data_IF_259866408344
#
_entry.id   IF_259866408344
#
_cell.length_a   1.000
_cell.length_b   1.000
_cell.length_c   1.000
_cell.angle_alpha   90.00
_cell.angle_beta   90.00
_cell.angle_gamma   90.00
#
_symmetry.space_group_name_H-M   'P 1'
#
loop_
_entity.id
_entity.type
_entity.pdbx_description
1 polymer ?
#
# COMPACT_ATOMS: atom_id res chain seq x y z
N UNK A 1 8.06 -10.64 -26.27
CA UNK A 1 6.96 -10.32 -25.23
C UNK A 1 6.92 -9.39 -24.99
N UNK A 2 7.54 -8.91 -24.88
CA UNK A 2 7.13 -7.16 -24.41
C UNK A 2 7.00 -6.38 -25.45
N UNK A 3 6.76 -6.56 -26.75
CA UNK A 3 7.12 -5.52 -27.61
C UNK A 3 5.37 -5.22 -27.78
N UNK A 4 4.60 -6.66 -27.84
CA UNK A 4 3.20 -6.90 -27.94
C UNK A 4 2.18 -6.28 -26.66
N UNK A 5 2.90 -5.94 -25.83
CA UNK A 5 2.45 -5.23 -24.65
C UNK A 5 2.40 -3.66 -24.48
N UNK A 6 3.78 -3.36 -25.20
CA UNK A 6 4.16 -2.15 -25.48
C UNK A 6 2.95 -1.61 -26.48
N UNK A 7 2.38 -2.66 -28.03
CA UNK A 7 1.86 -2.10 -29.44
C UNK A 7 0.58 -2.22 -28.24
N UNK A 8 -0.19 -2.50 -27.75
CA UNK A 8 -1.38 -2.86 -27.33
C UNK A 8 -1.71 -1.81 -26.27
N UNK A 9 -0.77 -1.00 -25.86
CA UNK A 9 -1.06 -0.06 -24.63
C UNK A 9 -1.02 1.38 -25.68
N UNK A 10 -0.31 1.32 -26.98
CA UNK A 10 0.04 2.87 -27.65
C UNK A 10 -1.49 2.65 -28.13
N UNK A 11 -2.09 1.37 -28.50
CA UNK A 11 -3.26 1.29 -29.51
C UNK A 11 -4.62 1.55 -28.63
N UNK A 12 -4.64 1.23 -27.35
CA UNK A 12 -5.56 1.72 -25.99
C UNK A 12 -5.70 3.20 -25.97
N UNK A 13 -4.53 3.88 -26.37
CA UNK A 13 -4.52 5.25 -26.15
C UNK A 13 -4.96 6.30 -27.23
N UNK A 14 -4.43 5.86 -28.64
CA UNK A 14 -4.83 6.33 -29.70
C UNK A 14 -6.75 5.93 -29.86
N UNK A 15 -7.09 4.66 -29.46
CA UNK A 15 -8.41 4.36 -29.37
C UNK A 15 -9.22 5.49 -28.67
N UNK A 16 -8.43 5.92 -27.63
CA UNK A 16 -9.35 6.38 -26.58
C UNK A 16 -8.77 8.06 -27.36
N UNK A 17 -8.29 8.25 -27.69
CA UNK A 17 -7.99 9.77 -28.22
C UNK A 17 -9.20 9.90 -29.21
N UNK A 18 -9.38 8.71 -30.48
CA UNK A 18 -10.43 8.86 -31.38
C UNK A 18 -11.47 9.34 -31.07
N UNK A 19 -11.67 8.09 -29.36
CA UNK A 19 -13.21 8.67 -29.14
C UNK A 19 -13.22 10.02 -28.38
N UNK A 20 -12.18 10.91 -28.02
CA UNK A 20 -11.78 12.23 -27.29
C UNK A 20 -12.44 13.50 -28.71
N UNK A 21 -12.15 12.78 -29.82
CA UNK A 21 -11.86 13.67 -30.86
C UNK A 21 -13.07 13.65 -31.80
N UNK A 22 -13.90 12.23 -31.32
CA UNK A 22 -15.32 12.02 -31.84
C UNK A 22 -16.49 13.04 -30.98
N UNK A 23 -16.17 12.82 -29.19
CA UNK A 23 -17.02 13.35 -28.46
C UNK A 23 -16.60 15.23 -28.72
N UNK A 24 -15.27 15.50 -29.18
CA UNK A 24 -15.35 17.21 -29.05
C UNK A 24 -16.11 18.05 -30.19
N UNK A 25 -15.87 16.74 -31.26
CA UNK A 25 -16.94 17.05 -32.22
C UNK A 25 -18.32 17.47 -32.58
N UNK A 26 -19.20 17.40 -31.50
CA UNK A 26 -20.55 17.17 -31.51
C UNK A 26 -21.27 16.25 -32.34
N UNK A 27 -21.21 15.49 -32.29
CA UNK A 27 -22.15 14.32 -32.71
C UNK A 27 -23.06 13.79 -33.62
N UNK A 28 -22.48 14.73 -35.14
CA UNK A 28 -22.94 13.93 -36.18
C UNK A 28 -22.33 12.63 -36.35
N UNK A 29 -23.18 12.08 -35.76
CA UNK A 29 -23.49 10.25 -36.52
C UNK A 29 -21.83 9.71 -36.57
N UNK A 30 -21.34 9.48 -35.35
CA UNK A 30 -19.90 8.89 -35.63
C UNK A 30 -20.32 7.68 -34.37
N UNK A 31 -19.79 6.78 -35.58
CA UNK A 31 -20.12 5.04 -34.96
C UNK A 31 -19.06 4.84 -33.75
N UNK A 32 -18.59 6.23 -33.28
CA UNK A 32 -17.37 6.07 -32.26
C UNK A 32 -18.12 6.14 -30.93
N UNK A 33 -17.96 4.57 -30.11
CA UNK A 33 -18.79 4.92 -28.62
C UNK A 33 -17.97 5.95 -27.43
N UNK A 34 -18.80 7.11 -26.90
CA UNK A 34 -18.08 7.67 -25.80
C UNK A 34 -17.21 7.26 -25.02
N UNK A 35 -16.06 7.73 -24.54
CA UNK A 35 -15.35 7.38 -23.52
C UNK A 35 -15.78 7.06 -22.09
N UNK A 36 -15.79 5.88 -21.75
CA UNK A 36 -16.19 5.74 -20.07
C UNK A 36 -14.87 5.92 -19.43
N UNK A 37 -15.81 6.01 -17.83
CA UNK A 37 -14.26 6.20 -16.66
C UNK A 37 -13.29 4.65 -17.32
N UNK A 38 -14.32 3.37 -17.12
CA UNK A 38 -13.16 2.91 -17.34
C UNK A 38 -12.46 2.41 -18.52
N UNK A 39 -12.51 3.36 -19.38
CA UNK A 39 -11.49 3.33 -20.58
C UNK A 39 -10.65 4.32 -20.23
N UNK A 40 -10.52 5.00 -19.76
CA UNK A 40 -9.67 5.99 -18.88
C UNK A 40 -8.83 5.02 -17.62
N UNK A 41 -9.05 4.28 -16.71
CA UNK A 41 -8.63 3.40 -16.15
C UNK A 41 -7.68 2.30 -16.66
N UNK A 42 -8.61 1.61 -18.15
CA UNK A 42 -7.63 0.53 -18.24
C UNK A 42 -6.71 1.26 -19.18
N UNK A 43 -6.49 2.49 -20.02
CA UNK A 43 -5.32 3.53 -20.83
C UNK A 43 -4.35 3.51 -19.73
N UNK A 44 -4.17 4.00 -18.62
CA UNK A 44 -3.39 4.48 -17.10
C UNK A 44 -2.78 3.10 -16.94
N UNK A 45 -3.59 1.75 -16.92
CA UNK A 45 -3.28 0.86 -16.16
C UNK A 45 -2.27 0.29 -17.56
N UNK A 46 -2.43 0.37 -19.05
CA UNK A 46 -1.56 -0.23 -19.94
C UNK A 46 -0.20 0.79 -20.14
N UNK A 47 -0.56 2.30 -19.80
CA UNK A 47 1.06 2.97 -19.98
C UNK A 47 1.53 2.38 -18.87
N UNK A 48 1.44 1.47 -17.74
CA UNK A 48 2.44 0.60 -16.83
C UNK A 48 3.20 -0.21 -17.50
N UNK A 49 3.00 -0.70 -18.49
CA UNK A 49 3.70 -1.38 -18.85
C UNK A 49 4.67 -0.88 -20.28
N UNK A 50 4.29 0.30 -20.25
CA UNK A 50 5.49 0.99 -21.48
C UNK A 50 6.59 1.04 -20.97
N UNK A 51 8.02 0.82 -21.05
CA UNK A 51 9.31 0.33 -21.20
C UNK A 51 9.93 1.77 -20.75
N UNK A 52 9.22 3.16 -21.99
CA UNK A 52 9.74 4.24 -21.81
C UNK A 52 8.74 4.63 -20.88
N UNK A 53 9.38 5.18 -19.70
CA UNK A 53 8.92 5.96 -18.65
C UNK A 53 8.56 7.53 -18.82
N UNK A 54 9.46 8.21 -19.74
CA UNK A 54 9.07 9.22 -19.91
C UNK A 54 7.86 9.90 -21.14
N UNK A 55 7.76 8.84 -22.09
CA UNK A 55 6.80 9.05 -22.84
C UNK A 55 5.34 8.37 -22.49
N UNK A 56 5.37 7.03 -21.46
CA UNK A 56 4.60 6.88 -20.38
C UNK A 56 3.65 7.84 -20.11
N UNK A 57 4.58 8.73 -19.47
CA UNK A 57 4.22 9.77 -18.26
C UNK A 57 3.58 11.38 -19.33
N UNK A 58 3.81 10.92 -20.42
CA UNK A 58 3.53 12.65 -21.86
C UNK A 58 1.93 11.93 -22.24
N UNK A 59 1.87 10.82 -22.24
CA UNK A 59 0.41 10.45 -22.50
C UNK A 59 -0.27 10.40 -21.32
N UNK A 60 -0.09 10.28 -20.08
CA UNK A 60 -0.88 9.85 -18.87
C UNK A 60 -1.43 11.61 -18.63
N UNK A 61 -0.11 12.57 -18.84
CA UNK A 61 -0.65 13.53 -18.66
C UNK A 61 -1.97 14.12 -19.84
N UNK A 62 -1.93 14.02 -20.73
CA UNK A 62 -2.57 13.70 -21.81
C UNK A 62 -4.05 13.19 -21.09
N UNK A 63 -3.82 11.90 -21.11
CA UNK A 63 -5.50 11.13 -20.73
C UNK A 63 -5.69 12.00 -18.91
N UNK A 64 -5.13 12.77 -18.45
CA UNK A 64 -5.83 13.63 -17.54
C UNK A 64 -6.39 14.69 -18.05
N UNK A 65 -6.12 15.88 -19.19
CA UNK A 65 -6.56 16.68 -19.57
C UNK A 65 -7.61 16.58 -20.03
N UNK A 66 -7.42 15.35 -21.00
CA UNK A 66 -9.25 14.68 -21.54
C UNK A 66 -10.09 14.34 -20.31
N UNK A 67 -9.75 14.02 -19.05
CA UNK A 67 -10.27 13.72 -17.99
C UNK A 67 -11.06 14.99 -17.31
N UNK A 68 -10.46 15.72 -17.23
CA UNK A 68 -10.34 17.21 -17.03
C UNK A 68 -11.69 17.92 -17.91
N UNK A 69 -11.39 17.88 -19.33
CA UNK A 69 -12.26 18.42 -20.19
C UNK A 69 -13.65 17.85 -20.12
N UNK A 70 -13.94 16.36 -19.96
CA UNK A 70 -14.67 15.86 -19.31
C UNK A 70 -15.55 16.27 -18.18
N UNK A 71 -15.00 16.35 -17.32
CA UNK A 71 -15.51 16.85 -15.90
C UNK A 71 -16.03 18.36 -16.22
N UNK A 72 -14.80 18.85 -17.25
CA UNK A 72 -15.89 20.20 -17.06
C UNK A 72 -16.84 20.65 -18.07
N UNK A 73 -17.30 19.40 -18.64
CA UNK A 73 -18.20 19.79 -19.61
C UNK A 73 -19.68 19.52 -18.76
N UNK A 74 -20.87 19.58 -19.58
CA UNK A 74 -22.23 19.95 -19.18
C UNK A 74 -22.69 18.41 -19.96
N UNK A 75 -21.87 18.09 -20.68
CA UNK A 75 -22.10 16.63 -21.91
C UNK A 75 -22.39 15.69 -20.61
N UNK A 76 -23.26 14.45 -21.24
CA UNK A 76 -24.32 13.65 -20.59
C UNK A 76 -23.95 12.42 -19.88
N UNK A 77 -24.21 12.32 -18.92
CA UNK A 77 -23.61 11.94 -17.47
C UNK A 77 -22.65 10.96 -17.50
N UNK A 78 -21.03 11.52 -17.19
CA UNK A 78 -20.03 11.20 -17.19
C UNK A 78 -19.48 10.87 -15.45
N UNK A 79 -19.82 10.16 -14.70
CA UNK A 79 -19.65 10.02 -13.06
C UNK A 79 -18.13 10.25 -12.58
N UNK A 80 -17.69 11.35 -11.88
CA UNK A 80 -16.72 11.54 -11.49
C UNK A 80 -16.67 10.26 -10.66
N UNK A 81 -15.10 9.85 -10.28
CA UNK A 81 -14.81 8.82 -9.65
C UNK A 81 -13.32 9.25 -9.34
N UNK A 82 -12.86 8.54 -8.24
CA UNK A 82 -11.01 8.01 -7.69
C UNK A 82 -10.37 6.83 -8.96
N UNK A 83 -11.42 6.38 -9.69
CA UNK A 83 -10.63 5.69 -9.90
C UNK A 83 -9.77 5.73 -11.24
N UNK A 84 -9.98 6.73 -11.85
CA UNK A 84 -8.66 6.60 -13.05
C UNK A 84 -7.69 7.39 -12.05
N UNK A 85 -7.53 8.07 -11.09
CA UNK A 85 -6.66 8.58 -9.98
C UNK A 85 -6.18 7.92 -9.40
N UNK A 86 -6.77 6.43 -8.95
CA UNK A 86 -6.10 5.51 -8.17
C UNK A 86 -5.10 4.51 -9.35
N UNK A 87 -5.73 4.91 -10.33
CA UNK A 87 -4.56 3.80 -11.97
C UNK A 87 -3.20 4.97 -12.07
N UNK A 88 -3.79 6.21 -12.24
CA UNK A 88 -2.54 7.14 -11.95
C UNK A 88 -1.37 7.02 -11.22
N UNK A 89 -2.11 6.98 -9.81
CA UNK A 89 -1.14 6.72 -9.08
C UNK A 89 -0.46 5.49 -9.04
N UNK A 90 -1.03 4.69 -9.19
CA UNK A 90 -0.21 2.95 -9.10
C UNK A 90 0.66 2.77 -10.38
N UNK A 91 0.58 4.02 -11.97
CA UNK A 91 0.88 4.12 -13.15
C UNK A 91 2.59 5.11 -12.31
N UNK A 92 2.24 6.07 -11.93
CA UNK A 92 3.55 6.20 -11.15
C UNK A 92 4.31 5.56 -10.54
N UNK A 93 3.51 4.94 -9.10
CA UNK A 93 4.34 3.73 -8.66
C UNK A 93 5.02 2.66 -9.45
N UNK A 94 4.83 2.12 -10.50
CA UNK A 94 5.48 1.25 -11.16
C UNK A 94 6.50 1.91 -12.69
N UNK A 95 6.44 3.31 -12.68
CA UNK A 95 7.17 3.91 -13.67
C UNK A 95 8.33 4.67 -13.05
N UNK A 96 8.10 5.37 -11.82
CA UNK A 96 9.38 5.78 -11.30
C UNK A 96 9.67 5.13 -9.76
N UNK A 97 9.54 4.16 -9.97
CA UNK A 97 10.29 3.03 -8.96
C UNK A 97 11.19 3.38 -8.58
N UNK A 98 11.68 3.82 -7.17
CA UNK A 98 13.26 4.58 -7.46
C UNK A 98 13.20 6.15 -6.76
N UNK A 99 12.20 6.87 -8.20
CA UNK A 99 12.23 8.05 -7.66
C UNK A 99 11.61 8.49 -6.85
N UNK A 100 11.94 9.46 -6.04
CA UNK A 100 11.72 10.34 -5.28
C UNK A 100 10.57 11.34 -5.61
N UNK A 101 10.54 11.75 -7.38
CA UNK A 101 9.20 12.27 -8.16
C UNK A 101 8.14 11.76 -7.59
N UNK A 102 7.70 10.22 -7.85
CA UNK A 102 7.14 9.77 -7.31
C UNK A 102 5.88 10.25 -6.10
N UNK A 103 6.75 10.67 -5.08
CA UNK A 103 6.18 10.96 -4.20
C UNK A 103 4.99 12.61 -4.09
N UNK A 104 6.12 13.67 -4.97
CA UNK A 104 5.43 14.92 -5.40
C UNK A 104 4.32 14.74 -6.41
N UNK A 105 4.65 13.84 -7.18
CA UNK A 105 3.56 13.55 -8.12
C UNK A 105 2.06 12.74 -7.19
N UNK A 106 2.05 11.75 -6.55
CA UNK A 106 1.28 11.55 -6.21
C UNK A 106 0.58 12.50 -4.83
N UNK A 107 1.24 13.04 -4.47
CA UNK A 107 0.74 13.94 -3.25
C UNK A 107 -0.04 15.07 -3.90
N UNK A 108 0.34 15.50 -5.72
CA UNK A 108 -0.34 16.06 -6.19
C UNK A 108 -2.04 15.65 -7.00
N UNK A 109 -2.05 14.44 -7.17
CA UNK A 109 -2.89 13.41 -7.04
C UNK A 109 -4.27 13.41 -6.27
N UNK A 110 -3.60 13.77 -4.83
CA UNK A 110 -4.15 13.37 -3.47
C UNK A 110 -4.61 14.58 -3.30
N UNK A 111 -4.48 15.83 -3.34
CA UNK A 111 -4.92 17.72 -3.37
C UNK A 111 -5.67 17.58 -3.85
N UNK A 112 -5.54 17.01 -5.54
CA UNK A 112 -6.57 17.61 -6.60
C UNK A 112 -7.78 16.64 -6.19
N UNK A 113 -7.36 15.35 -5.89
CA UNK A 113 -8.80 14.98 -4.99
C UNK A 113 -9.64 15.43 -3.96
N UNK A 114 -8.71 15.48 -3.20
CA UNK A 114 -9.48 16.14 -1.51
C UNK A 114 -9.93 17.44 -2.25
N UNK A 115 -9.25 18.21 -2.84
CA UNK A 115 -10.62 19.48 -2.93
C UNK A 115 -11.76 19.04 -4.54
N UNK A 116 -11.20 18.69 -5.13
CA UNK A 116 -12.55 17.57 -6.09
C UNK A 116 -13.91 17.15 -4.84
N UNK A 117 -13.43 16.26 -3.70
CA UNK A 117 -14.05 15.66 -2.87
C UNK A 117 -14.43 16.67 -1.81
N UNK A 118 -14.35 18.20 -2.19
CA UNK A 118 -15.47 18.67 -1.49
C UNK A 118 -16.56 19.57 -2.19
N UNK A 119 -16.78 18.78 -3.30
CA UNK A 119 -17.86 19.33 -4.08
C UNK A 119 -18.83 17.82 -4.57
N UNK A 120 -17.84 16.85 -4.78
CA UNK A 120 -18.04 15.44 -5.24
C UNK A 120 -17.83 14.43 -4.58
N UNK A 121 -18.71 13.90 -3.57
CA UNK A 121 -18.22 13.24 -2.40
C UNK A 121 -17.68 11.96 -3.17
N UNK A 122 -17.68 11.28 -4.00
CA UNK A 122 -17.29 10.14 -4.88
C UNK A 122 -16.22 10.41 -5.30
N UNK A 123 -15.86 11.92 -5.12
CA UNK A 123 -13.84 12.16 -5.62
C UNK A 123 -12.78 12.05 -4.52
N UNK A 124 -13.25 11.91 -2.93
CA UNK A 124 -13.43 11.85 -1.65
C UNK A 124 -12.25 10.57 -1.58
N UNK A 125 -10.63 11.00 -1.80
CA UNK A 125 -9.94 9.98 -1.72
C UNK A 125 -10.36 8.66 -0.41
N UNK A 126 -10.55 7.65 -0.94
CA UNK A 126 -11.02 6.18 -0.23
C UNK A 126 -9.86 5.11 0.29
N UNK A 127 -10.07 4.00 0.51
CA UNK A 127 -9.17 2.60 1.09
C UNK A 127 -8.44 2.77 -0.54
N UNK A 128 -8.91 2.70 -1.70
CA UNK A 128 -7.87 2.10 -2.75
C UNK A 128 -6.42 3.43 -3.14
N UNK A 129 -6.92 4.66 -2.70
CA UNK A 129 -6.05 5.31 -3.33
C UNK A 129 -5.18 5.80 -2.00
N UNK A 130 -5.48 5.25 -0.92
CA UNK A 130 -4.48 5.43 0.03
C UNK A 130 -3.74 4.22 0.26
N UNK A 131 -3.93 2.96 -0.09
CA UNK A 131 -3.57 1.90 -0.67
C UNK A 131 -2.28 2.01 -1.73
N UNK A 132 -2.97 2.46 -3.18
CA UNK A 132 -1.64 3.11 -3.94
C UNK A 132 -0.82 4.35 -3.48
N UNK A 133 -1.34 5.20 -2.42
CA UNK A 133 -0.13 5.92 -2.03
C UNK A 133 1.11 5.14 -1.07
N UNK A 134 0.71 4.32 -0.65
CA UNK A 134 1.48 3.14 0.34
C UNK A 134 2.43 2.47 -0.46
N UNK A 135 1.80 1.92 -1.67
CA UNK A 135 2.85 1.17 -2.64
C UNK A 135 3.50 2.42 -3.44
N UNK A 136 2.96 3.38 -3.93
CA UNK A 136 4.02 4.55 -4.50
C UNK A 136 5.05 4.91 -3.59
N UNK A 137 4.68 5.02 -1.89
CA UNK A 137 6.06 5.06 -1.04
C UNK A 137 7.16 3.61 -1.30
N UNK A 138 6.35 2.71 -0.76
CA UNK A 138 7.19 0.87 -1.31
C UNK A 138 7.93 1.06 -2.51
N UNK A 139 7.28 1.60 -3.56
CA UNK A 139 8.32 1.65 -4.74
C UNK A 139 9.19 2.71 -4.98
N UNK A 140 9.36 3.60 -4.25
CA UNK A 140 10.53 4.74 -3.78
C UNK A 140 12.02 3.70 -3.54
N UNK A 141 11.52 2.60 -2.54
CA UNK A 141 12.60 1.49 -2.25
C UNK A 141 13.14 0.20 -2.80
N UNK A 142 12.82 0.12 -4.04
CA UNK A 142 12.80 -0.49 -4.89
C UNK A 142 14.33 -0.57 -5.58
N UNK A 143 14.78 0.39 -5.85
CA UNK A 143 15.80 0.85 -6.83
C UNK A 143 16.67 2.34 -6.35
N UNK A 144 16.29 2.79 -5.17
CA UNK A 144 17.38 4.14 -4.61
C UNK A 144 18.53 3.68 -3.96
N UNK A 145 19.35 3.40 -4.71
CA UNK A 145 20.51 3.72 -4.18
C UNK A 145 21.46 4.85 -3.15
N UNK A 146 20.28 5.77 -3.02
CA UNK A 146 20.18 7.03 -2.56
C UNK A 146 19.45 7.46 -1.68
N UNK A 147 20.12 8.34 -0.40
CA UNK A 147 18.83 8.01 0.40
C UNK A 147 17.85 9.25 0.47
N UNK A 148 17.73 10.02 -0.98
CA UNK A 148 17.22 11.09 -1.03
C UNK A 148 15.64 10.13 -1.30
N UNK A 149 14.68 11.44 -0.57
CA UNK A 149 13.59 10.47 -0.59
C UNK A 149 12.97 9.79 -0.02
N UNK A 150 14.19 8.64 0.89
CA UNK A 150 13.86 7.48 1.67
C UNK A 150 13.11 7.85 2.85
N UNK A 151 13.54 9.19 3.83
CA UNK A 151 12.79 9.49 4.98
C UNK A 151 11.50 10.16 4.80
N UNK A 152 11.32 11.04 3.71
CA UNK A 152 10.28 11.37 3.39
C UNK A 152 9.01 10.29 2.94
N UNK A 153 9.55 9.55 2.06
CA UNK A 153 8.72 8.41 1.46
C UNK A 153 7.95 7.91 3.16
N UNK A 154 8.94 7.44 3.88
CA UNK A 154 8.48 6.49 5.02
C UNK A 154 7.75 7.16 6.06
N UNK A 155 8.29 8.84 6.02
CA UNK A 155 7.14 9.77 6.67
C UNK A 155 5.78 9.89 6.16
N UNK A 156 5.59 9.70 5.40
CA UNK A 156 4.16 9.73 4.13
C UNK A 156 3.85 8.59 4.61
N UNK A 157 4.15 7.50 4.34
CA UNK A 157 4.16 6.07 4.70
C UNK A 157 2.80 6.02 5.95
N UNK A 158 3.83 6.34 6.94
CA UNK A 158 3.33 6.06 8.22
C UNK A 158 2.42 7.27 8.89
N UNK A 159 2.29 8.72 8.15
CA UNK A 159 1.27 9.18 7.89
C UNK A 159 0.07 8.55 7.39
N UNK A 160 -0.03 7.88 6.38
CA UNK A 160 -0.84 7.64 5.57
C UNK A 160 -1.51 6.39 6.28
N UNK A 161 -0.34 5.59 6.62
CA UNK A 161 -1.54 4.20 7.08
C UNK A 161 -1.88 4.33 8.77
N UNK A 162 -1.62 5.28 9.75
CA UNK A 162 -2.21 6.01 11.12
C UNK A 162 -3.15 6.90 10.49
N UNK A 163 -3.65 7.46 9.80
CA UNK A 163 -4.92 8.31 8.46
C UNK A 163 -5.93 6.60 8.63
N UNK A 164 -5.36 5.68 7.47
CA UNK A 164 -6.23 4.87 7.50
C UNK A 164 -7.07 3.79 8.84
N UNK A 165 -5.51 3.70 9.37
CA UNK A 165 -6.09 3.02 11.27
C UNK A 165 -7.00 3.49 11.75
N UNK A 166 -7.07 5.43 11.84
CA UNK A 166 -8.25 6.04 12.39
C UNK A 166 -9.10 6.15 11.90
N UNK A 167 -9.04 6.23 10.37
CA UNK A 167 -10.69 6.79 9.32
C UNK A 167 -11.26 4.74 9.74
N UNK A 168 -10.48 3.63 9.76
CA UNK A 168 -11.24 2.29 10.20
C UNK A 168 -11.88 2.43 11.63
N UNK A 169 -11.26 2.59 12.20
CA UNK A 169 -11.74 2.94 13.74
C UNK A 169 -13.41 3.63 13.62
N UNK A 170 -13.36 5.27 13.09
CA UNK A 170 -14.60 5.51 13.11
C UNK A 170 -15.57 5.05 11.72
N UNK A 171 -15.13 4.01 11.90
CA UNK A 171 -16.24 2.73 10.89
C UNK A 171 -16.43 3.32 9.19
N UNK A 172 -15.64 4.14 8.64
CA UNK A 172 -15.75 5.09 7.38
C UNK A 172 -15.51 3.92 6.43
N UNK A 173 -14.78 3.23 6.56
CA UNK A 173 -13.70 2.49 6.19
C UNK A 173 -13.16 1.15 5.99
N UNK A 174 -13.28 0.58 4.96
CA UNK A 174 -12.72 -1.18 5.10
C UNK A 174 -11.42 -1.15 4.86
N UNK A 175 -10.17 -1.52 5.63
CA UNK A 175 -8.96 -1.77 4.95
C UNK A 175 -8.76 -3.12 4.51
N UNK A 176 -7.65 -2.90 3.58
CA UNK A 176 -7.09 -4.43 2.84
C UNK A 176 -5.92 -4.74 3.12
N UNK A 177 -5.58 -6.20 3.15
CA UNK A 177 -4.23 -6.46 3.05
C UNK A 177 -2.98 -5.74 2.64
N UNK A 178 -3.58 -5.23 1.39
CA UNK A 178 -2.51 -4.30 0.39
C UNK A 178 -1.88 -3.34 1.90
N UNK A 179 -2.82 -2.77 2.06
CA UNK A 179 -2.26 -1.57 2.92
C UNK A 179 -1.47 -2.20 3.99
N UNK A 180 -1.35 -3.33 4.67
CA UNK A 180 -0.44 -3.94 5.86
C UNK A 180 1.02 -4.21 5.03
N UNK A 181 0.54 -4.89 3.44
CA UNK A 181 2.00 -5.54 2.40
C UNK A 181 2.47 -4.09 2.48
N UNK A 182 2.28 -3.56 1.61
CA UNK A 182 3.17 -1.86 1.41
C UNK A 182 3.61 -1.16 2.28
N UNK A 183 2.67 -0.84 3.64
CA UNK A 183 3.34 -0.61 4.86
C UNK A 183 4.51 -1.41 5.68
N UNK A 184 4.04 -2.85 5.46
CA UNK A 184 5.75 -2.94 6.31
C UNK A 184 6.73 -3.23 5.21
N UNK A 185 6.24 -3.41 3.93
CA UNK A 185 7.67 -3.62 2.95
C UNK A 185 8.07 -1.71 3.13
N UNK A 186 7.32 -0.59 3.01
CA UNK A 186 7.84 0.53 3.49
C UNK A 186 8.71 0.43 4.29
N UNK A 187 8.41 0.31 5.80
CA UNK A 187 9.46 -0.05 6.80
C UNK A 187 10.85 -1.20 6.33
N UNK A 188 10.37 -2.03 5.94
CA UNK A 188 11.83 -2.99 5.63
C UNK A 188 12.76 -2.27 5.12
N UNK A 189 12.32 -1.36 4.12
CA UNK A 189 13.37 -0.90 2.65
C UNK A 189 13.83 0.02 2.96
N UNK A 190 13.13 0.92 3.56
CA UNK A 190 13.04 2.60 4.17
C UNK A 190 14.44 3.12 5.33
N UNK A 191 13.66 2.06 6.43
CA UNK A 191 14.50 2.00 7.99
C UNK A 191 15.77 1.54 7.73
N UNK A 192 16.78 2.35 8.13
CA UNK A 192 17.77 1.87 8.07
C UNK A 192 18.73 1.35 9.42
N UNK A 193 17.76 0.98 10.12
CA UNK A 193 18.08 0.23 11.74
C UNK A 193 17.20 -1.15 11.88
N UNK A 194 18.02 -2.11 11.88
CA UNK A 194 17.50 -3.74 11.53
C UNK A 194 16.63 -3.53 12.93
N UNK A 195 16.58 -3.48 14.08
CA UNK A 195 15.98 -3.39 15.42
C UNK A 195 14.52 -2.74 15.35
N UNK A 196 14.58 -1.70 14.60
CA UNK A 196 13.63 -0.66 14.48
C UNK A 196 12.33 -1.43 13.73
N UNK A 197 13.51 -1.93 12.25
CA UNK A 197 12.62 -2.86 11.06
C UNK A 197 11.97 -3.78 11.57
N UNK A 198 12.91 -4.76 12.43
CA UNK A 198 12.06 -5.59 13.16
C UNK A 198 10.54 -5.46 14.07
N UNK A 199 10.96 -4.36 14.90
CA UNK A 199 10.20 -3.92 15.77
C UNK A 199 8.83 -3.55 15.29
N UNK A 200 8.46 -2.54 14.28
CA UNK A 200 7.61 -2.00 13.90
C UNK A 200 7.10 -3.14 12.62
N UNK A 201 7.70 -3.75 12.01
CA UNK A 201 7.00 -4.87 10.78
C UNK A 201 6.37 -5.57 11.84
N UNK A 202 6.91 -6.40 12.87
CA UNK A 202 5.86 -7.16 14.22
C UNK A 202 4.30 -6.61 14.92
N UNK A 203 4.66 -4.47 15.15
CA UNK A 203 3.73 -4.34 15.29
C UNK A 203 2.77 -4.13 14.45
N UNK A 204 2.89 -3.81 13.01
CA UNK A 204 2.09 -3.80 12.01
C UNK A 204 1.53 -5.28 11.50
N UNK A 205 1.95 -6.16 11.64
CA UNK A 205 1.59 -7.70 11.79
C UNK A 205 0.48 -8.32 12.82
N UNK A 206 1.03 -7.68 14.17
CA UNK A 206 0.11 -8.21 15.38
C UNK A 206 -1.26 -6.99 14.59
N UNK A 207 -1.82 -5.80 13.73
CA UNK A 207 -2.01 -5.44 13.40
C UNK A 207 -3.07 -5.69 12.47
N UNK A 208 -2.19 -6.43 11.56
CA UNK A 208 -3.28 -7.31 10.61
C UNK A 208 -3.81 -8.53 11.18
N UNK A 209 -3.28 -8.81 12.30
CA UNK A 209 -3.37 -10.17 12.55
C UNK A 209 -5.20 -10.11 13.43
N UNK A 210 -4.97 -9.14 14.00
CA UNK A 210 -6.06 -8.42 14.71
C UNK A 210 -7.39 -8.57 13.62
N UNK A 211 -7.12 -8.08 12.35
CA UNK A 211 -8.09 -7.46 11.76
C UNK A 211 -8.47 -8.81 10.76
N UNK A 212 -7.69 -9.63 10.97
CA UNK A 212 -8.04 -10.70 9.46
C UNK A 212 -7.39 -10.65 8.40
N UNK A 213 -6.29 -9.93 8.42
CA UNK A 213 -5.77 -9.05 6.74
C UNK A 213 -4.23 -9.82 6.79
N UNK A 214 -4.07 -11.12 7.20
CA UNK A 214 -2.84 -11.74 7.17
C UNK A 214 -3.07 -12.51 6.07
N UNK A 215 -2.77 -11.78 4.65
CA UNK A 215 -2.31 -12.32 3.27
C UNK A 215 -0.90 -12.97 3.44
N UNK A 216 -0.50 -14.00 1.95
CA UNK A 216 0.71 -14.34 2.14
C UNK A 216 1.58 -13.54 1.59
N UNK A 217 1.53 -12.50 0.88
CA UNK A 217 2.34 -10.88 0.96
C UNK A 217 2.81 -10.74 1.93
N UNK A 218 1.87 -10.50 3.02
CA UNK A 218 2.24 -10.19 4.43
C UNK A 218 3.16 -10.67 5.24
N UNK A 219 3.22 -12.05 4.92
CA UNK A 219 4.04 -13.13 5.84
C UNK A 219 4.94 -13.24 5.12
N UNK A 220 5.15 -13.30 3.66
CA UNK A 220 6.25 -12.80 2.86
C UNK A 220 7.29 -11.96 3.37
N UNK A 221 6.59 -10.54 3.75
CA UNK A 221 7.42 -9.60 4.75
C UNK A 221 8.02 -9.39 5.84
N UNK A 222 6.74 -10.40 6.80
CA UNK A 222 7.46 -10.95 8.01
C UNK A 222 8.24 -11.39 7.91
N UNK A 223 8.28 -12.86 7.27
CA UNK A 223 9.46 -13.85 7.36
C UNK A 223 10.71 -13.11 6.52
N UNK A 224 10.88 -12.11 5.93
CA UNK A 224 12.37 -10.92 5.40
C UNK A 224 12.65 -10.17 6.06
N UNK A 225 11.85 -10.40 7.71
CA UNK A 225 11.97 -8.87 8.13
C UNK A 225 12.64 -9.28 9.67
N UNK A 226 12.19 -10.61 9.89
CA UNK A 226 12.75 -11.34 11.10
C UNK A 226 13.75 -12.40 11.00
N UNK A 227 14.71 -12.68 11.90
CA UNK A 227 14.81 -14.14 12.12
C UNK A 227 14.41 -15.31 12.31
N UNK A 228 14.85 -16.13 11.47
CA UNK A 228 13.68 -17.41 11.26
C UNK A 228 13.23 -17.91 12.28
N UNK A 229 14.22 -18.03 13.73
CA UNK A 229 13.66 -18.62 15.15
C UNK A 229 12.86 -17.36 15.76
N UNK A 230 12.47 -15.96 15.04
CA UNK A 230 11.43 -15.18 15.83
C UNK A 230 10.30 -15.21 14.84
N UNK A 231 10.37 -15.42 13.42
CA UNK A 231 9.15 -15.85 12.69
C UNK A 231 8.50 -17.27 13.51
N UNK A 232 9.30 -18.44 12.92
CA UNK A 232 8.38 -19.28 13.94
C UNK A 232 7.87 -19.25 15.50
N UNK A 233 8.14 -18.49 16.17
CA UNK A 233 7.66 -18.03 17.15
C UNK A 233 6.51 -17.00 17.21
N UNK A 234 6.67 -16.23 15.91
CA UNK A 234 5.29 -15.38 15.93
C UNK A 234 4.60 -15.84 15.61
N UNK A 235 4.61 -16.84 14.23
CA UNK A 235 3.00 -17.28 13.53
C UNK A 235 3.49 -18.88 13.58
N UNK A 236 4.34 -19.65 14.58
CA UNK A 236 4.30 -21.07 14.54
C UNK A 236 4.64 -21.70 13.60
N UNK A 237 3.95 -23.25 13.19
CA UNK A 237 4.61 -24.05 12.20
C UNK A 237 2.89 -24.43 11.79
N UNK A 238 2.79 -24.74 10.68
CA UNK A 238 1.55 -25.46 10.24
C UNK A 238 0.50 -24.59 9.28
N UNK A 239 -0.78 -24.83 9.87
CA UNK A 239 -1.95 -23.86 9.09
C UNK A 239 -2.14 -22.78 10.04
N UNK A 240 -2.08 -21.52 9.60
CA UNK A 240 -2.45 -19.85 9.90
C UNK A 240 -3.82 -20.11 11.17
N UNK A 241 -4.53 -19.48 11.53
CA UNK A 241 -5.38 -19.19 12.32
C UNK A 241 -6.58 -18.79 11.27
N UNK A 242 -7.40 -19.43 11.80
CA UNK A 242 -8.82 -18.59 10.42
C UNK A 242 -8.80 -17.40 10.54
N UNK A 243 -8.95 -16.70 11.80
CA UNK A 243 -9.29 -15.50 12.30
C UNK A 243 -8.41 -14.37 11.87
N UNK A 244 -7.18 -14.71 11.25
CA UNK A 244 -5.96 -14.02 10.52
C UNK A 244 -6.01 -13.77 9.36
N UNK A 245 -6.86 -14.46 8.53
CA UNK A 245 -6.97 -14.59 7.20
C UNK A 245 -8.29 -14.56 6.43
N UNK A 246 -9.14 -14.01 7.55
CA UNK A 246 -10.94 -14.06 7.41
C UNK A 246 -11.49 -13.09 6.35
N UNK A 247 -10.69 -11.98 6.58
CA UNK A 247 -10.56 -10.45 5.57
C UNK A 247 -10.06 -10.38 4.68
N UNK A 248 -8.86 -11.23 4.34
CA UNK A 248 -8.13 -10.79 3.34
C UNK A 248 -8.68 -11.12 2.17
N UNK A 249 -8.33 -9.63 1.16
CA UNK A 249 -8.99 -9.16 -0.16
C UNK A 249 -8.29 -9.93 -1.43
N UNK A 250 -6.97 -10.21 -0.99
CA UNK A 250 -5.99 -11.25 -2.04
C UNK A 250 -6.02 -12.53 -1.91
N UNK A 251 -4.61 -13.17 -2.33
CA UNK A 251 -4.90 -14.67 -2.20
C UNK A 251 -4.53 -15.01 -0.44
N UNK A 252 -5.50 -15.64 -0.26
CA UNK A 252 -5.21 -16.15 0.82
C UNK A 252 -4.05 -16.87 1.02
N UNK A 253 -2.98 -16.76 2.15
CA UNK A 253 -2.88 -17.51 3.12
C UNK A 253 -3.34 -19.04 3.59
N UNK A 254 -2.75 -20.58 3.81
CA UNK A 254 -3.40 -21.15 4.17
C UNK A 254 -2.53 -21.76 5.61
N UNK A 255 -1.07 -20.95 5.54
CA UNK A 255 0.05 -22.06 6.50
C UNK A 255 0.91 -21.04 6.22
N UNK A 256 1.96 -21.09 7.41
CA UNK A 256 3.06 -20.29 7.69
C UNK A 256 4.27 -20.12 6.89
N UNK A 257 4.01 -20.79 5.67
CA UNK A 257 4.67 -20.97 4.77
C UNK A 257 4.58 -19.83 3.36
N UNK A 258 3.49 -19.47 4.04
CA UNK A 258 2.53 -18.97 2.46
C UNK A 258 1.92 -19.82 1.69
N UNK A 259 2.25 -20.91 1.91
CA UNK A 259 1.45 -21.57 1.10
C UNK A 259 0.02 -21.70 0.78
N UNK A 260 -0.26 -22.29 -0.03
CA UNK A 260 -2.45 -21.89 0.02
C UNK A 260 -3.27 -23.39 0.25
N UNK A 261 -2.09 -24.29 -0.10
CA UNK A 261 -2.38 -25.87 -0.07
C UNK A 261 -1.69 -27.20 0.02
N UNK A 262 -1.29 -27.88 0.98
CA UNK A 262 -0.83 -29.11 1.32
C UNK A 262 -1.92 -30.12 1.11
N UNK A 263 -1.40 -30.86 0.27
CA UNK A 263 -2.50 -32.39 0.41
C UNK A 263 -1.84 -33.09 1.58
N UNK A 264 -2.98 -33.12 2.58
CA UNK A 264 -2.26 -33.51 4.03
C UNK A 264 -3.19 -33.50 4.78
N UNK A 265 -3.56 -34.77 4.65
CA UNK A 265 -4.99 -35.31 5.69
C UNK A 265 -4.74 -34.85 7.59
N UNK A 266 -3.95 -34.31 7.47
CA UNK A 266 -3.30 -34.24 9.06
C UNK A 266 -3.56 -32.55 9.42
N UNK A 267 -4.10 -31.78 8.77
CA UNK A 267 -4.21 -29.88 8.85
C UNK A 267 -5.50 -30.03 9.82
N UNK A 268 -5.66 -30.75 10.93
CA UNK A 268 -6.73 -30.63 11.74
C UNK A 268 -5.81 -30.47 12.79
N UNK A 269 -4.76 -30.20 13.31
CA UNK A 269 -4.80 -29.75 14.70
C UNK A 269 -4.55 -27.84 14.26
N UNK A 270 -5.49 -27.41 14.75
CA UNK A 270 -5.43 -26.32 15.03
C UNK A 270 -4.51 -25.35 15.92
N UNK A 271 -4.08 -24.35 14.94
CA UNK A 271 -2.78 -23.57 15.35
C UNK A 271 -3.53 -22.90 16.77
N UNK A 272 -2.41 -23.21 17.92
CA UNK A 272 -2.89 -22.20 19.34
C UNK A 272 -2.36 -20.74 18.30
N UNK A 273 -3.74 -20.12 19.00
CA UNK A 273 -3.75 -18.63 18.40
C UNK A 273 -2.61 -18.02 19.25
N UNK A 274 -2.02 -17.28 18.76
CA UNK A 274 -0.52 -16.43 19.51
C UNK A 274 -0.43 -15.10 19.82
N UNK A 275 -2.10 -14.66 19.08
CA UNK A 275 -2.35 -13.40 18.90
C UNK A 275 -1.53 -12.29 20.13
N UNK A 276 -2.06 -12.95 21.38
CA UNK A 276 -1.26 -12.62 22.52
C UNK A 276 -0.25 -12.30 22.82
N UNK A 277 1.31 -13.44 22.35
CA UNK A 277 2.09 -13.96 22.84
C UNK A 277 3.07 -12.54 22.45
N UNK A 278 3.40 -12.19 21.26
CA UNK A 278 3.85 -10.89 21.58
C UNK A 278 3.83 -9.88 22.40
N UNK A 279 2.41 -9.60 22.83
CA UNK A 279 1.89 -8.15 23.40
C UNK A 279 2.58 -8.92 25.20
N UNK A 280 2.22 -9.61 25.58
CA UNK A 280 2.86 -10.44 26.42
C UNK A 280 4.29 -10.47 26.76
N UNK A 281 4.88 -11.01 25.68
CA UNK A 281 6.72 -11.21 25.78
C UNK A 281 6.70 -9.55 25.51
N UNK A 282 6.53 -8.48 25.26
CA UNK A 282 6.95 -6.80 24.82
C UNK A 282 6.63 -6.87 26.25
N UNK A 283 5.74 -6.97 26.75
CA UNK A 283 4.66 -6.35 28.44
C UNK A 283 6.05 -7.03 29.39
N UNK A 284 6.78 -8.09 29.29
CA UNK A 284 7.42 -8.93 29.90
C UNK A 284 8.91 -8.00 29.97
N UNK A 285 9.50 -7.95 28.39
CA UNK A 285 10.84 -6.74 28.41
C UNK A 285 10.51 -5.48 28.85
N UNK A 286 9.89 -4.94 28.49
CA UNK A 286 9.70 -3.41 29.34
C UNK A 286 9.44 -4.05 30.81
N UNK A 287 9.05 -4.37 31.66
CA UNK A 287 9.04 -4.67 32.48
C UNK A 287 10.29 -5.33 32.85
N UNK A 288 10.95 -5.87 32.47
CA UNK A 288 12.14 -6.30 32.54
C UNK A 288 13.47 -5.18 32.83
N UNK A 289 13.12 -4.46 31.54
CA UNK A 289 14.20 -2.79 31.08
C UNK A 289 13.79 -2.06 32.73
N UNK A 290 12.31 -1.92 32.80
CA UNK A 290 11.80 -1.11 33.74
C UNK A 290 13.00 -1.35 35.25
N UNK A 291 12.52 -2.20 35.62
CA UNK A 291 13.26 -3.27 36.78
C UNK A 291 14.60 -2.98 36.66
N UNK A 292 15.31 -3.12 35.92
CA UNK A 292 16.73 -3.12 35.26
C UNK A 292 17.24 -1.48 35.74
N UNK A 293 16.07 -0.30 35.24
CA UNK A 293 17.07 0.89 35.27
C UNK A 293 16.46 1.35 36.62
N UNK A 294 15.38 0.94 37.69
CA UNK A 294 15.05 1.10 38.89
C UNK A 294 16.15 0.70 39.79
N UNK A 295 16.93 -0.40 39.54
CA UNK A 295 17.81 -0.74 40.16
C UNK A 295 19.05 -0.21 40.46
N UNK A 296 19.42 0.46 39.31
CA UNK A 296 20.08 1.13 38.65
C UNK A 296 20.57 2.39 39.54
N UNK A 297 19.31 3.31 39.36
CA UNK A 297 18.93 4.57 40.19
C UNK A 297 19.32 4.09 41.67
N UNK A 298 18.60 3.27 42.28
CA UNK A 298 19.04 2.80 43.65
C UNK A 298 20.10 2.58 43.90
N UNK A 299 21.37 2.02 43.21
CA UNK A 299 22.69 1.91 43.18
C UNK A 299 23.13 3.06 43.56
N UNK A 300 22.65 3.96 42.42
CA UNK A 300 23.02 5.32 41.99
C UNK A 300 22.98 6.05 43.39
N UNK A 301 22.00 5.78 44.16
CA UNK A 301 21.45 6.78 45.04
C UNK A 301 21.93 6.24 46.28
N UNK A 302 22.35 5.17 46.44
CA UNK A 302 23.40 4.13 47.18
C UNK A 302 24.27 4.67 47.80
N UNK A 303 25.01 5.28 46.31
CA UNK A 303 26.50 5.40 46.28
C UNK A 303 26.56 6.77 46.48
N UNK A 304 25.59 8.12 46.03
CA UNK A 304 25.37 9.55 46.74
C UNK A 304 25.31 9.62 48.39
N UNK A 305 25.03 8.65 48.88
CA UNK A 305 24.44 9.11 50.35
C UNK A 305 25.93 8.31 50.94
N UNK A 306 26.66 7.19 50.50
CA UNK A 306 28.13 7.12 51.00
C UNK A 306 28.97 8.51 50.95
N UNK A 307 28.57 9.30 50.14
CA UNK A 307 29.80 10.14 49.57
C UNK A 307 29.69 11.58 50.26
N UNK A 308 28.28 11.65 51.03
CA UNK A 308 27.35 13.07 51.73
C UNK A 308 27.82 12.47 53.27
#
# INVERSE_FOLDING_TARGET
>A
RNSRRKDASIEAIEMLEKMMEAWQSNGESTSVPYPSQQSFVYCLQALSHIGDSDEAMKKADKVLEWLDIIYASDLPPFEMSTDPYDALIYLYANTLAGKSEVLRRVATVVRTLKRRGKKHLQMKPGVKTWSAVLKSCSAVAENTRQDEGREEALAIARETFQHLIDEQNSANINLTDDCFFHMMKCVRNLEGNEEKVQSEVIDIFSKACERGLVSASVLKILKLSVPDKLYESIVGSGRLADSWTENVTSKKALYTDGSKGGAGKNARRKGKSTSNWWKNQKAKEDKKIATSQARKERQRDRRNKRLS
#
